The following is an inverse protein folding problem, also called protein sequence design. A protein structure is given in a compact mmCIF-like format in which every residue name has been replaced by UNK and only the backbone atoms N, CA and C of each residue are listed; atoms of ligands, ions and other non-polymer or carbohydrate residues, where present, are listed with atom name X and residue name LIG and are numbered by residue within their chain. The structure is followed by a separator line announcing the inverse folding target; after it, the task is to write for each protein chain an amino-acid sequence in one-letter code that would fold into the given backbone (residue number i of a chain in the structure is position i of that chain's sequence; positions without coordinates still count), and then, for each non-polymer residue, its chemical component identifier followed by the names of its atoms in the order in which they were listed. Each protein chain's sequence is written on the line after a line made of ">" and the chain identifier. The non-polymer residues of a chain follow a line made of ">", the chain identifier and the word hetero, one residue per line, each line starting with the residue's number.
data_IF_067852925706
#
_entry.id   IF_067852925706
#
_cell.length_a   1.000
_cell.length_b   1.000
_cell.length_c   1.000
_cell.angle_alpha   90.00
_cell.angle_beta   90.00
_cell.angle_gamma   90.00
#
_symmetry.space_group_name_H-M   'P 1'
#
loop_
_entity.id
_entity.type
_entity.pdbx_description
1 polymer ?
#
# COMPACT_ATOMS: atom_id res chain seq x y z
N UNK A 1 7.53 3.63 9.18
CA UNK A 1 7.49 4.94 8.71
C UNK A 1 7.25 6.19 9.71
N UNK A 2 7.77 5.88 10.93
CA UNK A 2 7.98 6.65 12.28
C UNK A 2 8.36 8.09 12.36
N UNK A 3 9.59 8.03 11.07
CA UNK A 3 10.53 9.38 10.49
C UNK A 3 9.21 10.35 10.06
N UNK A 4 8.94 9.65 9.02
CA UNK A 4 8.24 10.48 8.22
C UNK A 4 6.99 11.42 9.43
N UNK A 5 6.39 10.53 10.04
CA UNK A 5 5.39 10.95 10.89
C UNK A 5 5.65 12.04 11.83
N UNK A 6 7.29 11.96 12.30
CA UNK A 6 7.54 12.92 13.41
C UNK A 6 8.34 13.97 12.60
N UNK A 7 9.09 13.77 11.60
CA UNK A 7 9.63 14.91 11.24
C UNK A 7 8.50 16.09 10.28
N UNK A 8 7.87 15.50 9.19
CA UNK A 8 6.62 15.88 8.28
C UNK A 8 5.37 16.40 8.26
N UNK A 9 5.14 15.69 10.01
CA UNK A 9 3.84 15.61 10.56
C UNK A 9 2.72 15.58 10.09
N UNK A 10 3.21 14.48 8.93
CA UNK A 10 2.02 13.66 8.04
C UNK A 10 1.06 13.12 9.00
N UNK A 11 -0.22 13.11 7.94
CA UNK A 11 -1.41 12.25 8.73
C UNK A 11 -1.24 11.23 8.23
N UNK A 12 -1.28 11.01 7.45
CA UNK A 12 -1.59 9.51 6.42
C UNK A 12 -0.28 9.37 6.02
N UNK A 13 -0.07 7.96 5.46
CA UNK A 13 1.00 7.34 4.63
C UNK A 13 0.39 6.23 4.35
N UNK A 14 0.27 6.21 2.61
CA UNK A 14 -0.49 5.50 1.74
C UNK A 14 0.51 4.53 1.38
N UNK A 15 0.71 2.90 0.50
CA UNK A 15 1.03 2.03 -0.10
C UNK A 15 0.20 1.40 -0.90
N UNK A 16 1.10 1.12 -2.24
CA UNK A 16 0.16 0.35 -3.44
C UNK A 16 1.24 -1.00 -3.59
N UNK A 17 0.68 -1.81 -3.41
CA UNK A 17 1.43 -2.78 -4.22
C UNK A 17 0.43 -4.21 -4.62
N UNK A 18 1.44 -5.23 -5.63
CA UNK A 18 0.07 -6.06 -6.75
C UNK A 18 -0.19 -6.83 -5.46
N UNK A 19 -1.92 -7.29 -6.21
CA UNK A 19 -2.56 -8.56 -5.23
C UNK A 19 -1.66 -9.76 -5.20
N UNK A 20 -0.99 -9.99 -6.41
CA UNK A 20 0.19 -11.21 -6.13
C UNK A 20 1.30 -11.46 -5.43
N UNK A 21 1.87 -9.71 -5.27
CA UNK A 21 2.65 -9.75 -4.43
C UNK A 21 2.18 -10.08 -2.56
N UNK A 22 2.56 -10.85 -2.33
CA UNK A 22 1.94 -11.38 -0.89
C UNK A 22 3.25 -11.25 -0.56
N UNK A 23 4.47 -11.41 -0.37
CA UNK A 23 5.77 -10.64 0.22
C UNK A 23 5.80 -9.41 0.59
N UNK A 24 5.35 -8.47 -0.07
CA UNK A 24 5.12 -6.83 0.10
C UNK A 24 4.10 -6.56 0.62
N UNK A 25 3.07 -7.26 0.54
CA UNK A 25 1.58 -6.98 1.16
C UNK A 25 2.01 -7.50 2.94
N UNK A 26 2.85 -8.53 3.31
CA UNK A 26 3.45 -8.70 4.33
C UNK A 26 4.06 -7.98 5.39
N UNK A 27 5.05 -7.60 4.41
CA UNK A 27 5.60 -6.21 4.84
C UNK A 27 4.68 -5.36 5.48
N UNK A 28 3.98 -4.59 4.78
CA UNK A 28 2.90 -3.49 5.18
C UNK A 28 1.84 -3.99 6.57
N UNK A 29 1.69 -5.05 6.58
CA UNK A 29 0.84 -5.54 7.77
C UNK A 29 1.75 -5.78 8.69
N UNK A 30 2.74 -6.16 8.22
CA UNK A 30 3.90 -5.89 9.82
C UNK A 30 4.31 -4.96 10.51
N UNK A 31 4.20 -3.88 8.66
CA UNK A 31 4.55 -2.75 9.35
C UNK A 31 3.28 -1.53 10.35
N UNK A 32 2.53 -2.11 10.39
CA UNK A 32 0.92 -1.87 11.09
C UNK A 32 0.42 -0.63 9.56
N UNK A 33 0.33 -1.09 8.78
CA UNK A 33 -0.74 -0.62 7.68
C UNK A 33 -1.98 -1.40 7.94
N UNK A 34 -2.87 -0.45 7.49
CA UNK A 34 -4.54 -1.54 7.37
C UNK A 34 -4.75 -1.40 5.45
N UNK A 35 -4.92 -2.55 5.66
CA UNK A 35 -6.08 -2.57 3.74
C UNK A 35 -6.95 -1.72 3.86
N UNK A 36 -7.26 -1.18 3.23
CA UNK A 36 -8.13 -0.49 2.63
C UNK A 36 -8.87 -0.62 1.21
N UNK A 37 -8.30 -1.52 0.76
CA UNK A 37 -9.02 -1.65 -0.89
C UNK A 37 -8.15 -2.73 -1.81
N UNK A 38 -9.08 -3.07 -2.60
CA UNK A 38 -8.22 -3.37 -3.77
C UNK A 38 -8.79 -2.62 -5.28
N UNK A 39 -7.99 -2.57 -5.52
CA UNK A 39 -8.39 -1.40 -6.97
C UNK A 39 -8.16 -2.49 -8.43
N UNK A 40 -9.41 -3.23 -8.79
CA UNK A 40 -9.42 -3.54 -9.79
C UNK A 40 -9.00 -2.67 -11.09
N UNK A 41 -8.26 -3.79 -11.69
CA UNK A 41 -7.47 -3.08 -13.40
C UNK A 41 -7.16 -1.88 -13.46
N UNK A 42 -6.02 -1.54 -12.14
CA UNK A 42 -5.68 -0.24 -11.60
C UNK A 42 -4.41 0.18 -12.40
N UNK A 43 -3.41 -0.89 -12.93
CA UNK A 43 -2.41 -0.75 -13.56
C UNK A 43 -2.28 -1.76 -14.92
N UNK A 44 -2.08 -0.83 -16.36
CA UNK A 44 -2.23 -1.53 -17.23
C UNK A 44 -0.05 -2.26 -17.49
N UNK A 45 -0.35 -3.59 -17.37
CA UNK A 45 1.48 -4.08 -17.54
C UNK A 45 1.54 -4.91 -18.69
N UNK A 46 2.55 -5.26 -19.37
CA UNK A 46 2.61 -6.33 -20.01
C UNK A 46 1.14 -6.99 -21.14
N UNK A 47 0.55 -6.08 -21.84
CA UNK A 47 -0.60 -6.36 -22.30
C UNK A 47 -1.85 -6.57 -20.82
N UNK A 48 -1.63 -6.69 -20.08
CA UNK A 48 -2.71 -7.02 -19.35
C UNK A 48 -3.10 -5.75 -17.82
N UNK A 49 -4.28 -5.97 -17.49
CA UNK A 49 -4.93 -5.20 -16.12
C UNK A 49 -4.65 -5.91 -15.24
N UNK A 50 -3.51 -5.10 -14.10
CA UNK A 50 -3.39 -5.40 -12.62
C UNK A 50 -4.35 -5.31 -12.00
N UNK A 51 -4.52 -5.78 -10.78
CA UNK A 51 -5.09 -5.36 -9.47
C UNK A 51 -4.12 -4.92 -8.40
N UNK A 52 -4.34 -4.06 -7.83
CA UNK A 52 -3.44 -3.40 -7.17
C UNK A 52 -4.17 -3.56 -5.32
N UNK A 53 -3.76 -3.68 -4.20
CA UNK A 53 -4.02 -2.85 -3.16
C UNK A 53 -3.48 -1.74 -2.65
N UNK A 54 -4.70 -1.41 -1.89
CA UNK A 54 -4.31 0.08 -1.42
C UNK A 54 -3.87 -0.12 0.03
N UNK A 55 -2.89 0.17 0.53
CA UNK A 55 -2.82 0.45 2.05
C UNK A 55 -2.50 1.34 2.70
N UNK A 56 -3.19 1.95 4.00
CA UNK A 56 -2.86 2.90 4.76
C UNK A 56 -1.60 2.77 6.15
N UNK A 57 -1.72 3.76 6.44
CA UNK A 57 -1.00 4.09 8.38
C UNK A 57 -1.81 5.26 8.61
N UNK A 58 -1.88 5.57 9.24
CA UNK A 58 -3.22 6.86 9.73
C UNK A 58 -2.24 7.23 11.13
N UNK A 59 -2.18 8.93 11.55
CA UNK A 59 -1.60 9.04 12.60
C UNK A 59 -2.37 9.78 13.42
#
# INVERSE_FOLDING_TARGET
>A
TDYAFKKYKLKRITAICRTFNKPSARVLKKAGYKLEGILRKNKFKNKEYLDDMIWAKVR
#
